data_IF_222111763613
#
_entry.id   IF_222111763613
#
_cell.length_a   1.000
_cell.length_b   1.000
_cell.length_c   1.000
_cell.angle_alpha   90.00
_cell.angle_beta   90.00
_cell.angle_gamma   90.00
#
_symmetry.space_group_name_H-M   'P 1'
#
loop_
_entity.id
_entity.type
_entity.pdbx_description
1 polymer ?
#
# COMPACT_ATOMS: atom_id res chain seq x y z
N UNK A 1 27.98 9.08 -66.81
CA UNK A 1 29.06 9.19 -66.03
C UNK A 1 29.02 7.86 -64.63
N UNK A 2 29.98 6.65 -64.98
CA UNK A 2 29.84 5.55 -64.50
C UNK A 2 31.36 5.83 -63.16
N UNK A 3 30.92 6.12 -61.63
CA UNK A 3 31.97 6.73 -61.12
C UNK A 3 32.77 5.03 -60.97
N UNK A 4 34.59 5.50 -60.98
CA UNK A 4 35.38 3.99 -60.84
C UNK A 4 34.96 3.32 -59.54
N UNK A 5 35.04 1.77 -59.70
CA UNK A 5 34.67 0.59 -58.91
C UNK A 5 35.40 0.55 -57.55
N UNK A 6 36.50 1.88 -57.33
CA UNK A 6 36.77 1.72 -56.32
C UNK A 6 36.27 3.30 -55.54
N UNK A 7 35.54 3.97 -56.13
CA UNK A 7 35.09 5.09 -55.39
C UNK A 7 33.62 4.52 -54.77
N UNK A 8 32.93 3.35 -55.52
CA UNK A 8 31.84 3.01 -55.21
C UNK A 8 32.30 2.16 -53.48
N UNK A 9 33.21 1.57 -53.86
CA UNK A 9 33.48 0.42 -52.36
C UNK A 9 33.98 1.79 -51.42
N UNK A 10 34.87 2.59 -51.55
CA UNK A 10 35.16 3.93 -50.25
C UNK A 10 33.65 4.51 -49.97
N UNK A 11 32.85 4.61 -51.03
CA UNK A 11 31.54 5.10 -50.59
C UNK A 11 30.53 4.30 -49.62
N UNK A 12 30.64 3.11 -50.03
CA UNK A 12 30.00 1.80 -49.30
C UNK A 12 30.77 1.62 -47.63
N UNK A 13 32.09 1.51 -48.12
CA UNK A 13 32.00 1.50 -46.72
C UNK A 13 32.08 2.59 -45.46
N UNK A 14 32.31 3.79 -46.45
CA UNK A 14 32.03 5.05 -44.94
C UNK A 14 30.84 5.11 -45.05
N UNK A 15 29.74 4.58 -45.74
CA UNK A 15 28.04 4.72 -45.36
C UNK A 15 28.07 3.58 -43.93
N UNK A 16 28.67 2.25 -44.13
CA UNK A 16 28.71 1.39 -43.04
C UNK A 16 29.38 1.57 -42.30
N UNK A 17 30.10 2.17 -42.10
CA UNK A 17 30.82 2.85 -40.69
C UNK A 17 30.16 4.30 -40.30
N UNK A 18 29.62 4.97 -40.65
CA UNK A 18 28.42 5.81 -40.28
C UNK A 18 27.67 5.33 -39.85
N UNK A 19 26.64 4.09 -39.94
CA UNK A 19 25.41 3.42 -39.86
C UNK A 19 25.78 2.78 -38.21
N UNK A 20 27.13 2.35 -38.21
CA UNK A 20 27.47 1.31 -37.01
C UNK A 20 27.77 2.54 -35.85
N UNK A 21 28.14 3.49 -36.71
CA UNK A 21 28.66 5.20 -35.26
C UNK A 21 27.11 5.28 -34.48
N UNK A 22 26.11 5.69 -35.72
CA UNK A 22 25.00 6.25 -35.00
C UNK A 22 23.96 5.37 -34.22
N UNK A 23 24.38 3.59 -34.36
CA UNK A 23 23.66 2.82 -33.68
C UNK A 23 24.59 2.36 -32.24
N UNK A 24 25.59 2.48 -32.72
CA UNK A 24 26.46 2.67 -30.92
C UNK A 24 26.31 3.96 -30.33
N UNK A 25 25.90 5.24 -30.55
CA UNK A 25 25.27 6.13 -29.89
C UNK A 25 23.93 6.06 -29.37
N UNK A 26 23.38 5.73 -30.53
CA UNK A 26 21.74 5.64 -30.45
C UNK A 26 21.48 4.33 -28.47
N UNK A 27 22.62 3.68 -28.92
CA UNK A 27 22.26 2.38 -27.91
C UNK A 27 22.57 2.92 -26.54
N UNK A 28 24.08 3.80 -26.80
CA UNK A 28 24.50 4.42 -25.34
C UNK A 28 23.75 5.51 -24.75
N UNK A 29 22.81 6.05 -25.66
CA UNK A 29 21.73 6.94 -24.57
C UNK A 29 20.60 6.51 -24.66
N UNK A 30 20.26 5.30 -25.37
CA UNK A 30 19.28 4.21 -24.85
C UNK A 30 19.50 4.16 -23.56
N UNK A 31 20.75 3.37 -23.33
CA UNK A 31 21.49 2.54 -21.74
C UNK A 31 21.08 4.03 -20.88
N UNK A 32 22.06 5.46 -21.16
CA UNK A 32 21.79 6.16 -20.17
C UNK A 32 20.38 6.61 -19.86
N UNK A 33 19.25 6.95 -20.55
CA UNK A 33 18.14 7.12 -20.04
C UNK A 33 17.49 5.99 -19.67
N UNK A 34 17.69 5.14 -19.66
CA UNK A 34 17.13 3.88 -19.20
C UNK A 34 17.82 3.87 -17.46
N UNK A 35 19.06 3.95 -17.11
CA UNK A 35 19.45 3.97 -16.37
C UNK A 35 19.06 5.42 -15.11
N UNK A 36 19.14 6.32 -16.01
CA UNK A 36 18.31 7.39 -15.63
C UNK A 36 16.72 7.27 -14.70
N UNK A 37 16.15 7.03 -15.82
CA UNK A 37 14.67 6.50 -15.26
C UNK A 37 14.70 5.64 -14.23
N UNK A 38 15.18 4.53 -14.06
CA UNK A 38 15.73 3.16 -12.66
C UNK A 38 16.30 4.26 -11.47
N UNK A 39 17.08 4.59 -11.77
CA UNK A 39 17.70 5.60 -11.03
C UNK A 39 16.86 6.74 -10.33
N UNK A 40 16.06 7.51 -10.65
CA UNK A 40 14.80 8.34 -10.35
C UNK A 40 14.24 7.10 -9.36
N UNK A 41 13.43 6.32 -10.34
CA UNK A 41 12.36 5.35 -9.19
C UNK A 41 12.87 5.08 -8.20
N UNK A 42 14.22 4.68 -8.11
CA UNK A 42 14.48 4.06 -6.92
C UNK A 42 14.78 5.22 -5.65
N UNK A 43 15.17 6.55 -6.12
CA UNK A 43 15.15 7.75 -5.29
C UNK A 43 13.73 8.22 -4.75
N UNK A 44 12.77 7.93 -5.52
CA UNK A 44 11.55 8.24 -4.75
C UNK A 44 11.02 7.53 -4.00
N UNK A 45 11.85 6.58 -3.81
CA UNK A 45 11.36 5.41 -2.48
C UNK A 45 12.43 5.27 -1.83
N UNK A 46 13.14 6.41 -1.46
CA UNK A 46 13.98 6.86 -0.38
C UNK A 46 13.92 8.38 -0.09
N UNK A 47 12.72 8.44 -0.48
CA UNK A 47 12.60 10.12 0.42
C UNK A 47 12.48 10.16 2.05
N UNK A 48 13.77 10.44 2.42
CA UNK A 48 12.82 10.57 4.33
C UNK A 48 11.88 10.72 4.73
N UNK A 49 11.52 9.69 5.79
CA UNK A 49 9.95 10.02 6.26
C UNK A 49 10.17 11.15 6.76
N UNK A 50 9.29 12.04 6.52
CA UNK A 50 9.62 13.34 7.61
C UNK A 50 8.75 12.80 8.85
N UNK A 51 9.81 12.77 9.59
CA UNK A 51 8.92 12.81 11.68
C UNK A 51 8.33 13.70 11.96
N UNK A 52 8.07 14.85 11.14
CA UNK A 52 7.17 15.74 11.82
C UNK A 52 5.38 15.71 11.44
N UNK A 53 5.60 14.34 10.72
CA UNK A 53 4.31 13.91 10.55
C UNK A 53 3.68 12.87 11.70
N UNK A 54 4.61 12.74 12.68
CA UNK A 54 4.04 11.75 13.31
C UNK A 54 4.04 10.32 13.23
N UNK A 55 4.25 9.02 14.03
CA UNK A 55 3.93 7.77 13.50
C UNK A 55 5.38 7.13 13.54
N UNK A 56 5.73 6.18 13.54
CA UNK A 56 6.82 5.68 13.50
C UNK A 56 7.50 4.41 12.37
N UNK A 57 8.72 5.02 11.93
CA UNK A 57 8.86 4.25 10.79
C UNK A 57 9.17 2.79 10.81
N UNK A 58 8.21 2.24 9.70
CA UNK A 58 8.54 0.44 10.00
C UNK A 58 9.75 -0.41 9.31
N UNK A 59 10.94 0.73 8.97
CA UNK A 59 12.40 0.09 8.02
C UNK A 59 11.70 -0.57 6.44
N UNK A 60 10.23 -0.32 6.01
CA UNK A 60 10.15 -1.40 4.38
C UNK A 60 9.93 -2.28 4.32
N UNK A 61 9.55 -2.99 5.85
CA UNK A 61 9.48 -4.36 5.79
C UNK A 61 8.30 -5.17 4.80
N UNK A 62 8.29 -6.02 4.66
CA UNK A 62 7.31 -6.48 3.60
C UNK A 62 5.71 -6.79 4.37
N UNK A 63 4.98 -6.12 4.51
CA UNK A 63 3.93 -6.23 5.20
C UNK A 63 3.02 -7.91 4.90
N UNK A 64 3.27 -8.77 6.04
CA UNK A 64 2.16 -10.16 5.90
C UNK A 64 0.75 -10.42 5.35
N UNK A 65 0.86 -11.26 4.15
CA UNK A 65 0.19 -11.34 3.17
C UNK A 65 -1.16 -11.99 4.30
N UNK A 66 -2.30 -11.42 4.12
CA UNK A 66 -3.46 -12.13 4.65
C UNK A 66 -4.81 -12.31 4.08
N UNK A 67 -5.81 -13.35 3.50
CA UNK A 67 -7.01 -13.65 2.66
C UNK A 67 -7.93 -13.16 3.94
N UNK A 68 -8.94 -12.17 4.09
CA UNK A 68 -10.12 -12.44 5.03
C UNK A 68 -11.75 -11.52 4.05
N UNK A 69 -12.77 -12.02 4.53
CA UNK A 69 -13.82 -11.49 4.10
C UNK A 69 -14.28 -10.28 4.65
N UNK A 70 -14.42 -9.49 3.32
CA UNK A 70 -15.27 -7.78 3.38
C UNK A 70 -16.71 -8.03 4.23
N UNK A 71 -17.49 -6.58 4.50
CA UNK A 71 -18.58 -6.69 4.50
C UNK A 71 -19.68 -6.97 3.65
N UNK A 72 -19.13 -7.23 2.51
CA UNK A 72 -19.85 -7.79 1.03
C UNK A 72 -19.89 -9.02 1.28
N UNK A 73 -19.45 -10.15 2.12
CA UNK A 73 -18.89 -11.20 1.75
C UNK A 73 -18.07 -11.82 0.35
N UNK A 74 -17.55 -10.65 0.25
CA UNK A 74 -16.29 -10.51 -0.68
C UNK A 74 -14.64 -10.85 -0.35
N UNK A 75 -13.88 -11.82 -0.88
CA UNK A 75 -12.82 -12.35 -0.15
C UNK A 75 -11.90 -11.06 -0.82
N UNK A 76 -10.85 -10.98 -0.14
CA UNK A 76 -9.87 -9.32 0.34
C UNK A 76 -8.98 -10.32 0.64
N UNK A 77 -7.73 -10.65 -0.44
CA UNK A 77 -6.35 -10.52 -0.16
C UNK A 77 -5.32 -9.25 -0.15
N UNK A 78 -4.33 -9.10 1.03
CA UNK A 78 -3.52 -8.02 1.05
C UNK A 78 -3.19 -7.93 -0.31
N UNK A 79 -2.01 -8.87 -0.77
CA UNK A 79 -1.32 -8.26 -2.08
C UNK A 79 -1.72 -8.37 -3.09
N UNK A 80 -3.12 -8.49 -3.30
CA UNK A 80 -3.72 -7.87 -4.51
C UNK A 80 -4.31 -6.85 -4.41
N UNK A 81 -3.72 -5.75 -3.76
CA UNK A 81 -3.79 -4.08 -3.71
C UNK A 81 -2.50 -3.72 -3.92
N UNK A 82 -1.64 -4.37 -4.54
CA UNK A 82 -0.52 -3.96 -4.70
C UNK A 82 -0.80 -3.01 -6.22
N UNK A 83 0.02 -1.83 -6.32
CA UNK A 83 -0.24 -0.69 -7.02
C UNK A 83 -1.10 0.29 -6.02
N UNK A 84 -1.53 0.12 -4.84
CA UNK A 84 -1.99 1.05 -4.25
C UNK A 84 -1.60 1.39 -2.79
N UNK A 85 -1.61 2.60 -2.35
CA UNK A 85 -1.09 2.88 -0.68
C UNK A 85 -2.45 2.09 -0.28
N UNK A 86 -2.17 1.74 1.07
CA UNK A 86 -3.04 0.86 1.97
C UNK A 86 -2.75 1.45 3.50
N UNK A 87 -3.95 1.94 3.78
CA UNK A 87 -4.15 2.62 5.28
C UNK A 87 -5.17 1.39 5.98
N UNK A 88 -4.28 0.52 6.65
CA UNK A 88 -4.65 -0.76 7.31
C UNK A 88 -4.85 0.12 8.87
N UNK A 89 -6.03 -0.81 9.49
CA UNK A 89 -5.89 -0.46 10.90
C UNK A 89 -6.82 -1.85 11.25
N UNK A 90 -6.62 -1.70 13.14
CA UNK A 90 -7.50 -2.90 13.56
C UNK A 90 -8.28 -2.36 14.34
N UNK A 91 -9.76 -2.50 14.19
CA UNK A 91 -11.08 -2.17 14.53
C UNK A 91 -12.01 -3.18 15.47
N UNK A 92 -12.01 -3.31 16.15
CA UNK A 92 -13.41 -4.10 17.52
C UNK A 92 -14.92 -3.73 16.76
N UNK A 93 -15.59 -4.18 16.00
CA UNK A 93 -16.63 -4.03 15.64
C UNK A 93 -17.52 -3.64 16.65
N UNK A 94 -17.63 -4.00 17.98
CA UNK A 94 -18.30 -3.82 18.80
C UNK A 94 -17.87 -2.93 19.56
N UNK A 95 -17.25 -2.13 19.53
CA UNK A 95 -15.78 -0.57 20.07
C UNK A 95 -16.88 0.21 19.93
N UNK A 96 -16.84 1.45 20.99
CA UNK A 96 -17.91 2.81 20.74
C UNK A 96 -17.28 3.68 21.40
N UNK A 97 -15.70 3.47 21.40
CA UNK A 97 -14.83 4.69 22.24
C UNK A 97 -14.14 5.35 20.92
N UNK A 98 -12.06 4.36 20.94
CA UNK A 98 -11.44 4.92 19.93
C UNK A 98 -11.68 4.33 18.45
N UNK A 99 -12.84 3.12 17.94
CA UNK A 99 -12.69 2.76 16.81
C UNK A 99 -13.22 3.69 16.24
N UNK A 100 -15.01 4.16 16.45
CA UNK A 100 -14.87 5.22 15.88
C UNK A 100 -14.15 6.45 15.04
N UNK A 101 -13.73 6.51 16.06
CA UNK A 101 -12.64 8.29 15.98
C UNK A 101 -11.61 7.38 15.12
N UNK A 102 -11.00 6.02 15.42
CA UNK A 102 -9.98 6.00 13.82
C UNK A 102 -10.80 5.81 12.60
N UNK A 103 -11.93 5.12 12.68
CA UNK A 103 -12.10 5.58 11.01
C UNK A 103 -12.37 6.76 10.32
N UNK A 104 -13.05 7.98 11.54
CA UNK A 104 -13.24 8.77 11.06
C UNK A 104 -11.94 9.58 10.62
N UNK A 105 -11.05 9.24 11.45
CA UNK A 105 -9.11 10.14 10.87
C UNK A 105 -9.01 9.70 10.11
N UNK A 106 -9.16 8.07 9.34
CA UNK A 106 -8.75 7.48 7.95
C UNK A 106 -9.57 8.23 7.36
N UNK A 107 -10.61 8.38 7.07
CA UNK A 107 -11.87 8.97 6.23
C UNK A 107 -11.54 10.38 5.98
N UNK A 108 -11.35 10.81 7.04
CA UNK A 108 -11.04 12.34 6.94
C UNK A 108 -9.42 12.57 6.12
N UNK A 109 -8.49 11.98 7.26
CA UNK A 109 -6.98 11.84 6.09
C UNK A 109 -7.05 11.78 3.94
N UNK A 110 -8.12 10.38 4.11
CA UNK A 110 -8.16 10.49 2.40
C UNK A 110 -8.58 11.35 1.86
N UNK A 111 -9.95 11.95 2.43
CA UNK A 111 -10.71 13.06 1.79
C UNK A 111 -10.11 14.09 1.62
N UNK A 112 -8.47 14.40 2.55
CA UNK A 112 -8.09 15.56 2.30
C UNK A 112 -7.10 15.75 1.14
N UNK A 113 -7.23 14.36 0.83
CA UNK A 113 -5.32 14.15 -0.63
C UNK A 113 -5.94 14.82 -2.07
N UNK A 114 -7.38 15.06 -1.86
CA UNK A 114 -7.52 15.43 -3.41
C UNK A 114 -8.24 14.29 -4.31
N UNK A 115 -9.31 14.42 -4.87
CA UNK A 115 -9.44 13.01 -5.89
C UNK A 115 -8.69 12.27 -6.25
N UNK A 116 -7.28 12.94 -7.21
CA UNK A 116 -6.06 12.12 -7.65
C UNK A 116 -5.37 11.17 -6.70
N UNK A 117 -5.11 12.10 -5.93
CA UNK A 117 -4.69 11.35 -4.88
C UNK A 117 -5.18 10.04 -4.19
N UNK A 118 -6.82 10.42 -3.57
CA UNK A 118 -7.50 9.79 -3.26
C UNK A 118 -8.10 8.58 -3.44
N UNK A 119 -7.73 8.78 -4.96
CA UNK A 119 -8.08 7.36 -5.76
C UNK A 119 -7.02 6.01 -5.64
N UNK A 120 -6.07 6.33 -5.29
CA UNK A 120 -4.89 5.55 -5.49
C UNK A 120 -4.76 5.03 -3.56
N UNK A 121 -5.79 5.41 -2.69
CA UNK A 121 -5.54 5.05 -1.23
C UNK A 121 -6.99 3.84 -1.12
N UNK A 122 -6.31 2.84 -0.70
CA UNK A 122 -7.38 1.97 0.16
C UNK A 122 -7.35 2.11 1.28
N UNK A 123 -8.76 2.00 2.38
CA UNK A 123 -8.76 1.76 3.97
C UNK A 123 -9.10 0.55 3.50
N UNK A 124 -8.77 0.02 4.74
CA UNK A 124 -8.59 -1.58 5.23
C UNK A 124 -8.81 -1.26 6.93
N UNK A 125 -10.15 -1.79 7.21
CA UNK A 125 -10.28 -2.14 8.86
C UNK A 125 -9.91 -3.55 8.99
N UNK A 126 -9.22 -4.42 9.31
CA UNK A 126 -9.61 -5.65 10.39
C UNK A 126 -10.00 -5.53 11.59
N UNK A 127 -10.87 -7.06 11.19
CA UNK A 127 -11.70 -6.85 12.63
C UNK A 127 -10.88 -7.57 14.29
N UNK A 128 -10.95 -6.62 15.04
CA UNK A 128 -9.99 -6.84 16.28
C UNK A 128 -10.46 -7.66 17.16
N UNK A 129 -11.47 -8.20 17.15
CA UNK A 129 -13.25 -8.64 17.87
C UNK A 129 -12.91 -10.04 17.49
N UNK A 130 -12.37 -11.37 17.90
CA UNK A 130 -12.50 -12.82 17.46
C UNK A 130 -13.96 -13.71 17.97
N UNK A 131 -14.48 -12.65 18.97
CA UNK A 131 -15.93 -12.93 19.46
C UNK A 131 -16.91 -12.72 18.57
N UNK A 132 -17.20 -11.68 17.67
CA UNK A 132 -17.77 -10.65 16.85
C UNK A 132 -17.47 -11.14 15.30
N UNK A 133 -17.00 -12.62 15.15
CA UNK A 133 -16.24 -12.48 13.84
C UNK A 133 -17.43 -12.36 11.98
N UNK A 134 -18.62 -11.83 12.73
CA UNK A 134 -19.84 -12.46 11.24
C UNK A 134 -20.01 -11.15 10.44
N UNK A 135 -19.70 -11.45 8.83
CA UNK A 135 -19.99 -10.43 7.94
C UNK A 135 -21.02 -9.37 8.68
N UNK A 136 -22.17 -9.57 9.10
CA UNK A 136 -23.35 -8.84 9.21
C UNK A 136 -22.90 -7.77 10.61
N UNK A 137 -21.80 -8.01 11.57
CA UNK A 137 -21.47 -7.42 12.62
C UNK A 137 -20.52 -6.48 11.97
N UNK A 138 -19.83 -6.80 10.79
CA UNK A 138 -19.06 -5.65 10.20
C UNK A 138 -18.95 -5.05 9.44
N UNK A 139 -20.65 -5.47 8.67
CA UNK A 139 -21.51 -4.55 8.05
C UNK A 139 -22.65 -3.39 8.65
N UNK A 140 -22.76 -4.10 9.87
CA UNK A 140 -24.02 -3.48 10.37
C UNK A 140 -23.08 -2.26 11.44
N UNK A 141 -21.43 -2.44 12.01
CA UNK A 141 -20.61 -1.23 12.15
C UNK A 141 -19.91 -0.30 10.71
N UNK A 142 -20.21 -0.35 10.09
CA UNK A 142 -20.12 0.04 9.07
C UNK A 142 -20.75 1.37 8.49
N UNK A 143 -22.46 0.83 7.98
CA UNK A 143 -23.70 1.52 7.82
C UNK A 143 -23.53 2.58 9.48
N UNK A 144 -23.36 2.35 10.23
CA UNK A 144 -23.34 3.17 11.65
C UNK A 144 -22.68 4.31 11.85
N UNK A 145 -21.91 3.89 11.76
CA UNK A 145 -20.65 4.82 11.12
C UNK A 145 -20.19 6.18 10.17
N UNK A 146 -20.99 5.76 8.65
CA UNK A 146 -21.11 5.93 7.65
C UNK A 146 -19.62 5.81 6.82
N UNK A 147 -19.26 4.21 6.73
CA UNK A 147 -17.48 3.83 6.41
C UNK A 147 -18.40 2.55 5.28
N UNK A 148 -19.64 2.54 5.34
CA UNK A 148 -19.92 1.41 4.39
C UNK A 148 -19.32 1.07 2.98
N UNK A 149 -18.96 2.38 2.56
CA UNK A 149 -18.45 2.50 0.90
C UNK A 149 -17.39 3.10 0.92
N UNK A 150 -16.15 3.54 1.86
CA UNK A 150 -15.49 4.13 2.06
C UNK A 150 -13.99 3.35 2.63
N UNK A 151 -14.22 1.80 2.88
CA UNK A 151 -13.22 1.16 3.56
C UNK A 151 -13.77 -0.26 3.09
N UNK A 152 -13.16 -1.21 3.14
CA UNK A 152 -12.94 -2.47 3.11
C UNK A 152 -12.77 -3.23 4.58
N UNK A 153 -14.16 -3.25 5.29
CA UNK A 153 -13.90 -4.00 6.91
C UNK A 153 -13.99 -5.57 6.95
N UNK A 154 -12.60 -5.94 7.35
CA UNK A 154 -12.43 -7.78 6.48
C UNK A 154 -12.63 -8.05 8.04
N UNK A 155 -13.60 -9.53 8.25
CA UNK A 155 -13.43 -10.48 9.03
C UNK A 155 -13.16 -11.60 8.44
N UNK A 156 -13.07 -13.08 9.63
CA UNK A 156 -13.02 -14.17 9.19
C UNK A 156 -13.24 -14.75 10.57
N UNK A 157 -12.67 -16.19 10.25
CA UNK A 157 -12.94 -17.27 11.38
C UNK A 157 -11.67 -16.61 12.77
N UNK A 158 -12.55 -17.03 13.70
CA UNK A 158 -11.77 -16.49 14.85
C UNK A 158 -9.65 -16.85 14.67
N UNK A 159 -9.76 -18.19 14.05
CA UNK A 159 -8.65 -18.56 13.80
C UNK A 159 -7.69 -18.03 12.90
N UNK A 160 -8.21 -17.34 12.17
CA UNK A 160 -7.62 -16.45 10.83
C UNK A 160 -7.81 -14.67 11.53
N UNK A 161 -8.33 -14.71 12.01
CA UNK A 161 -7.60 -13.19 12.67
C UNK A 161 -6.97 -13.28 13.91
N UNK A 162 -6.52 -13.77 14.24
CA UNK A 162 -5.47 -14.70 15.82
C UNK A 162 -4.39 -14.55 14.44
N UNK A 163 -3.96 -15.43 13.39
CA UNK A 163 -3.16 -15.33 12.62
C UNK A 163 -2.60 -14.13 11.95
N UNK A 164 -3.40 -12.96 11.57
CA UNK A 164 -3.68 -12.17 11.05
C UNK A 164 -2.62 -10.94 12.16
N UNK A 165 -3.30 -10.73 13.60
CA UNK A 165 -2.69 -10.51 14.73
C UNK A 165 -1.49 -10.85 15.24
N UNK A 166 -1.23 -12.13 15.08
CA UNK A 166 -0.23 -12.28 15.19
C UNK A 166 1.12 -12.03 14.36
N UNK A 167 0.56 -12.35 13.25
CA UNK A 167 1.78 -11.60 11.66
C UNK A 167 1.73 -9.96 11.90
N UNK A 168 0.97 -9.32 12.16
CA UNK A 168 0.83 -8.25 12.59
C UNK A 168 1.56 -7.58 14.22
N UNK A 169 1.84 -8.41 15.09
CA UNK A 169 2.17 -8.54 16.35
C UNK A 169 1.10 -7.09 16.88
N UNK A 170 -0.39 -7.61 16.24
CA UNK A 170 -1.54 -6.54 16.86
C UNK A 170 -1.73 -7.38 18.50
N UNK A 171 -1.37 -6.80 19.62
CA UNK A 171 -2.03 -7.60 20.80
C UNK A 171 -4.09 -7.32 20.91
N UNK A 172 -4.48 -8.63 20.86
CA UNK A 172 -5.68 -8.58 21.30
C UNK A 172 -5.93 -9.72 22.20
N UNK A 173 -6.74 -8.99 23.51
CA UNK A 173 -6.82 -9.95 24.38
C UNK A 173 -8.45 -10.04 24.24
N UNK A 174 -9.24 -11.22 25.44
CA UNK A 174 -10.36 -11.10 25.91
C UNK A 174 -10.71 -11.45 26.79
N UNK A 175 -11.22 -10.81 27.83
CA UNK A 175 -10.89 -10.75 29.63
C UNK A 175 -12.56 -12.63 29.87
N UNK A 176 -12.25 -12.86 30.87
CA UNK A 176 -13.80 -13.47 31.20
C UNK A 176 -14.62 -12.91 31.10
N UNK A 177 -15.00 -11.71 31.15
CA UNK A 177 -16.47 -10.84 30.97
C UNK A 177 -16.72 -10.54 29.72
N UNK A 178 -15.93 -10.83 28.36
CA UNK A 178 -16.14 -11.08 27.09
C UNK A 178 -15.79 -9.65 26.89
N UNK A 179 -15.08 -8.75 27.25
CA UNK A 179 -14.36 -7.85 27.06
C UNK A 179 -12.94 -7.88 25.90
N UNK A 180 -13.15 -7.18 24.97
CA UNK A 180 -11.57 -7.18 24.01
C UNK A 180 -10.69 -5.94 24.27
N UNK A 181 -9.74 -6.51 24.54
CA UNK A 181 -8.69 -4.90 24.48
C UNK A 181 -7.68 -5.63 23.18
N UNK A 182 -7.18 -4.18 22.56
CA UNK A 182 -6.68 -4.43 21.24
C UNK A 182 -5.75 -3.21 21.58
N UNK A 183 -4.22 -3.36 20.28
CA UNK A 183 -3.86 -2.47 20.23
C UNK A 183 -4.66 -1.28 19.22
N UNK A 184 -4.28 -0.14 19.36
CA UNK A 184 -5.21 0.59 17.87
C UNK A 184 -4.07 0.97 17.29
N UNK A 185 -3.13 0.05 16.61
CA UNK A 185 -2.76 -0.12 15.25
C UNK A 185 -2.83 0.54 14.06
N UNK A 186 -2.46 1.93 13.68
CA UNK A 186 -2.67 1.49 12.09
C UNK A 186 -1.26 1.95 10.97
N UNK A 187 -1.22 0.93 10.12
CA UNK A 187 -0.19 0.99 9.26
C UNK A 187 -0.50 1.89 8.17
N UNK A 188 0.48 2.30 7.27
CA UNK A 188 0.68 2.33 6.31
C UNK A 188 1.47 1.51 5.32
N UNK A 189 1.14 0.88 4.20
CA UNK A 189 1.87 0.41 3.27
C UNK A 189 2.04 1.03 2.11
N UNK A 190 2.68 0.50 1.54
CA UNK A 190 3.49 1.38 0.17
C UNK A 190 2.79 0.59 -0.79
N UNK A 191 2.62 1.14 -2.81
CA UNK A 191 2.25 0.33 -2.96
C UNK A 191 3.14 -1.24 -4.09
N UNK A 192 3.89 -0.88 -3.39
CA UNK A 192 5.04 -2.29 -3.15
C UNK A 192 4.91 -3.32 -1.97
N UNK A 193 4.09 -3.30 -1.03
CA UNK A 193 3.41 -3.75 -0.30
C UNK A 193 4.19 -4.08 0.93
N UNK A 194 5.37 -3.23 1.20
CA UNK A 194 5.76 -2.55 2.65
C UNK A 194 5.40 -1.51 3.39
N UNK A 195 5.42 -1.95 4.61
CA UNK A 195 5.23 -1.06 5.94
C UNK A 195 6.12 0.35 5.71
N UNK A 196 5.32 1.07 6.17
CA UNK A 196 6.25 2.50 6.00
C UNK A 196 5.94 2.93 6.85
N UNK A 197 4.70 3.43 7.60
CA UNK A 197 4.90 4.00 8.99
C UNK A 197 3.55 3.15 10.24
N UNK A 198 3.82 3.15 10.86
CA UNK A 198 2.90 2.53 12.38
C UNK A 198 2.55 3.82 13.28
N UNK A 199 1.39 4.17 13.32
CA UNK A 199 0.38 5.05 14.53
C UNK A 199 0.01 4.29 15.03
N UNK A 200 0.11 4.95 16.70
CA UNK A 200 -0.97 4.60 17.47
C UNK A 200 -2.39 5.19 17.65
N UNK A 201 -3.66 4.98 17.81
CA UNK A 201 -4.56 5.85 17.35
C UNK A 201 -4.81 6.95 18.33
N UNK A 202 -3.70 7.65 19.65
CA UNK A 202 -3.70 7.70 20.88
C UNK A 202 -2.42 8.98 20.33
N UNK A 203 -1.26 8.89 18.96
CA UNK A 203 -0.48 9.67 18.90
C UNK A 203 -1.73 10.20 18.08
N UNK A 204 -2.07 10.43 17.00
CA UNK A 204 -2.89 10.79 15.99
C UNK A 204 -3.76 12.09 16.49
N UNK A 205 -3.72 12.09 17.61
CA UNK A 205 -4.99 12.80 17.87
C UNK A 205 -4.33 14.32 18.19
N UNK A 206 -2.84 14.53 18.64
CA UNK A 206 -2.11 15.55 18.66
C UNK A 206 -1.55 16.40 17.97
#
# INVERSE_FOLDING_TARGET
MQYPKSMQKLALIAFLATSVLVVMIGTAWGVRLFTMYRNQAAQQQTAPVNYALGGFPMNGKLAPDFRLTDQFAQSVTLSTLRGREVVLAFIDSQCKSLCPLTATIMYTAKARLGSTAASKVVLIAVNANPTATSVAEVQAWSISHGMLHQWSFLTGTAQQLQSVYHSYNELVQVSSSGLVVHDSAMLIIDPTGHEQLYFETLDSIA
#
